data_IF_878660847747
#
_entry.id   IF_878660847747
#
_cell.length_a   1.000
_cell.length_b   1.000
_cell.length_c   1.000
_cell.angle_alpha   90.00
_cell.angle_beta   90.00
_cell.angle_gamma   90.00
#
_symmetry.space_group_name_H-M   'P 1'
#
loop_
_entity.id
_entity.type
_entity.pdbx_description
1 polymer ?
#
# COMPACT_ATOMS: atom_id res chain seq x y z
N UNK A 1 2.96 -11.19 -8.42
CA UNK A 1 1.68 -11.53 -8.28
C UNK A 1 0.69 -11.53 -9.37
N UNK A 2 0.21 -10.22 -9.61
CA UNK A 2 -1.14 -9.85 -10.98
C UNK A 2 -0.12 -10.70 -12.10
N UNK A 3 1.17 -9.82 -12.30
CA UNK A 3 1.46 -10.81 -13.32
C UNK A 3 2.18 -12.36 -13.56
N UNK A 4 2.28 -12.41 -12.75
CA UNK A 4 2.33 -14.36 -12.30
C UNK A 4 1.17 -14.95 -12.74
N UNK A 5 -0.19 -14.03 -12.18
CA UNK A 5 -1.20 -14.84 -12.60
C UNK A 5 -2.14 -14.32 -13.75
N UNK A 6 -1.12 -14.05 -14.54
CA UNK A 6 -1.76 -13.68 -16.22
C UNK A 6 -2.07 -12.15 -16.45
N UNK A 7 -2.30 -11.67 -15.30
CA UNK A 7 -2.89 -10.27 -15.20
C UNK A 7 -2.05 -9.13 -16.40
N UNK A 8 -2.48 -8.16 -17.32
CA UNK A 8 -2.08 -7.78 -17.93
C UNK A 8 -1.75 -5.84 -17.55
N UNK A 9 -0.46 -6.18 -16.97
CA UNK A 9 0.33 -5.04 -16.31
C UNK A 9 0.78 -4.13 -17.41
N UNK A 10 0.48 -2.84 -17.60
CA UNK A 10 0.90 -2.20 -19.17
C UNK A 10 2.38 -1.41 -18.27
N UNK A 11 2.10 -1.32 -17.43
CA UNK A 11 3.69 -0.90 -17.22
C UNK A 11 4.80 -1.48 -16.58
N UNK A 12 5.72 -1.53 -17.28
CA UNK A 12 7.15 -2.20 -17.23
C UNK A 12 7.90 -2.07 -15.67
N UNK A 13 8.30 -3.35 -14.97
CA UNK A 13 8.87 -3.30 -13.78
C UNK A 13 9.86 -1.83 -13.07
N UNK A 14 10.37 -1.69 -14.07
CA UNK A 14 11.91 -0.53 -14.29
C UNK A 14 11.54 0.61 -14.04
N UNK A 15 10.36 0.86 -15.09
CA UNK A 15 9.69 2.05 -15.34
C UNK A 15 8.67 2.73 -14.12
N UNK A 16 8.96 1.94 -12.82
CA UNK A 16 8.18 2.56 -11.56
C UNK A 16 9.80 3.25 -11.25
N UNK A 17 9.81 4.83 -10.66
CA UNK A 17 11.02 5.65 -9.80
C UNK A 17 10.39 6.64 -9.14
N UNK A 18 11.01 6.37 -7.90
CA UNK A 18 10.51 7.32 -6.86
C UNK A 18 10.99 8.55 -7.36
N UNK A 19 10.31 9.75 -6.81
CA UNK A 19 10.20 11.36 -7.02
C UNK A 19 10.05 12.01 -5.47
N UNK A 20 10.25 13.41 -5.52
CA UNK A 20 9.96 14.28 -4.39
C UNK A 20 8.59 14.43 -5.19
N UNK A 21 8.02 14.58 -3.04
CA UNK A 21 6.74 15.02 -2.53
C UNK A 21 6.59 16.25 -3.69
N UNK A 22 7.76 17.16 -4.28
CA UNK A 22 7.44 18.84 -5.02
C UNK A 22 6.97 18.46 -6.14
N UNK A 23 7.53 17.11 -6.84
CA UNK A 23 7.74 17.22 -8.05
C UNK A 23 6.08 16.68 -9.01
N UNK A 24 5.45 16.38 -7.77
CA UNK A 24 4.15 16.46 -8.02
C UNK A 24 3.14 16.92 -6.92
N UNK A 25 2.65 18.57 -7.21
CA UNK A 25 1.99 19.39 -6.33
C UNK A 25 0.65 19.08 -6.07
N UNK A 26 0.05 18.58 -5.28
CA UNK A 26 -1.58 18.77 -4.90
C UNK A 26 -2.20 20.23 -4.16
N UNK A 27 -3.11 20.29 -4.39
CA UNK A 27 -3.99 21.38 -3.84
C UNK A 27 -4.08 21.23 -2.23
N UNK A 28 -4.40 20.15 -1.52
CA UNK A 28 -3.82 20.33 -0.68
C UNK A 28 -2.68 19.56 -0.05
N UNK A 29 -1.75 20.04 1.07
CA UNK A 29 -0.61 19.69 1.75
C UNK A 29 -0.87 18.31 2.26
N UNK A 30 -0.11 17.16 1.84
CA UNK A 30 0.36 16.06 2.30
C UNK A 30 1.55 15.92 3.71
N UNK A 31 1.14 15.61 4.52
CA UNK A 31 2.46 15.07 5.41
C UNK A 31 2.79 14.42 4.94
N UNK A 32 4.25 14.61 5.48
CA UNK A 32 5.27 14.09 5.24
C UNK A 32 5.33 12.75 6.16
N UNK A 33 4.93 12.30 7.31
CA UNK A 33 4.79 11.26 8.30
C UNK A 33 3.41 10.77 8.09
N UNK A 34 2.90 9.83 7.42
CA UNK A 34 1.56 9.47 8.33
C UNK A 34 1.29 8.00 9.18
N UNK A 35 2.58 8.34 9.64
CA UNK A 35 2.84 6.60 10.70
C UNK A 35 1.55 6.94 11.78
N UNK A 36 0.70 5.84 12.26
CA UNK A 36 -0.17 6.40 13.71
C UNK A 36 0.71 4.94 14.43
N UNK A 37 0.98 5.14 15.38
CA UNK A 37 1.10 3.90 16.72
C UNK A 37 -0.20 3.70 16.90
N UNK A 38 -0.50 1.94 16.66
CA UNK A 38 -1.64 1.14 17.05
C UNK A 38 -2.08 0.54 18.53
N UNK A 39 -0.80 0.76 19.78
CA UNK A 39 -0.64 0.10 20.71
C UNK A 39 -2.21 -0.07 21.68
N UNK A 40 -2.42 1.23 21.78
CA UNK A 40 -3.89 1.27 22.71
C UNK A 40 -5.23 0.69 22.19
N UNK A 41 -4.95 0.54 20.69
CA UNK A 41 -6.51 -0.55 20.10
C UNK A 41 -6.13 -1.65 20.26
N UNK A 42 -4.69 -2.88 19.80
CA UNK A 42 -4.10 -3.75 19.88
C UNK A 42 -4.96 -3.99 21.33
N UNK A 43 -4.49 -3.33 22.35
CA UNK A 43 -4.48 -3.86 23.94
C UNK A 43 -5.96 -3.30 24.20
N UNK A 44 -6.55 -2.44 23.78
CA UNK A 44 -8.07 -2.37 24.52
C UNK A 44 -9.01 -3.33 23.94
N UNK A 45 -8.50 -3.99 22.85
CA UNK A 45 -9.66 -4.85 22.16
C UNK A 45 -8.93 -6.49 21.73
N UNK A 46 -7.79 -6.62 22.11
CA UNK A 46 -6.81 -7.98 22.16
C UNK A 46 -7.14 -8.43 20.73
N UNK A 47 -6.59 -7.53 19.66
CA UNK A 47 -6.86 -7.82 18.20
C UNK A 47 -5.23 -7.68 17.93
N UNK A 48 -5.03 -8.54 16.96
CA UNK A 48 -3.66 -8.20 16.33
C UNK A 48 -3.80 -7.57 14.43
N UNK A 49 -2.97 -6.50 14.35
CA UNK A 49 -3.13 -6.50 13.04
C UNK A 49 -1.84 -6.68 12.14
N UNK A 50 -2.08 -6.88 10.94
CA UNK A 50 -1.60 -8.01 10.25
C UNK A 50 -0.71 -6.83 9.79
N UNK A 51 0.46 -7.18 9.05
CA UNK A 51 1.43 -6.52 8.34
C UNK A 51 0.57 -5.95 6.98
N UNK A 52 0.31 -4.84 6.50
CA UNK A 52 -0.33 -4.13 5.23
C UNK A 52 0.14 -5.12 4.09
N UNK A 53 1.16 -5.45 3.72
CA UNK A 53 1.47 -6.63 2.66
C UNK A 53 0.83 -7.69 2.61
N UNK A 54 0.10 -7.70 3.81
CA UNK A 54 -0.59 -9.36 3.95
C UNK A 54 -2.00 -8.97 3.18
N UNK A 55 -2.78 -7.95 3.48
CA UNK A 55 -3.97 -7.53 2.80
C UNK A 55 -3.73 -7.05 1.58
N UNK A 56 -2.98 -6.42 1.37
CA UNK A 56 -2.56 -6.04 -0.48
C UNK A 56 -2.27 -6.99 -1.14
N UNK A 57 -2.10 -7.99 -1.25
CA UNK A 57 -1.68 -9.61 -1.34
C UNK A 57 -3.02 -10.19 -1.43
N UNK A 58 -4.00 -10.17 -0.05
CA UNK A 58 -5.06 -10.96 -0.79
C UNK A 58 -6.23 -10.49 -1.71
N UNK A 59 -6.10 -8.87 -1.54
CA UNK A 59 -6.99 -8.64 -2.87
C UNK A 59 -6.37 -8.60 -3.94
N UNK A 60 -5.18 -8.48 -3.82
CA UNK A 60 -4.44 -8.92 -5.83
C UNK A 60 -5.08 -10.45 -5.62
N UNK A 61 -5.04 -11.23 -4.89
CA UNK A 61 -5.45 -12.65 -5.34
C UNK A 61 -6.54 -13.08 -5.59
N UNK A 62 -7.89 -12.24 -5.03
CA UNK A 62 -9.04 -11.87 -5.04
C UNK A 62 -9.76 -11.38 -6.29
N UNK A 63 -8.80 -10.19 -6.19
CA UNK A 63 -9.76 -9.28 -7.17
C UNK A 63 -8.70 -9.56 -8.58
N UNK A 64 -7.98 -10.20 -8.61
CA UNK A 64 -7.64 -10.59 -10.31
C UNK A 64 -8.22 -11.99 -10.88
N UNK A 65 -8.51 -12.74 -9.75
CA UNK A 65 -8.81 -13.93 -9.79
C UNK A 65 -10.32 -14.11 -10.99
#
# INVERSE_FOLDING_TARGET
>A
RARAQGATVRVPADAVRGIATSDYPTPAQRPLNSRLATGNFTKTFDIRLPPWRDGVARILDEGIS
#
